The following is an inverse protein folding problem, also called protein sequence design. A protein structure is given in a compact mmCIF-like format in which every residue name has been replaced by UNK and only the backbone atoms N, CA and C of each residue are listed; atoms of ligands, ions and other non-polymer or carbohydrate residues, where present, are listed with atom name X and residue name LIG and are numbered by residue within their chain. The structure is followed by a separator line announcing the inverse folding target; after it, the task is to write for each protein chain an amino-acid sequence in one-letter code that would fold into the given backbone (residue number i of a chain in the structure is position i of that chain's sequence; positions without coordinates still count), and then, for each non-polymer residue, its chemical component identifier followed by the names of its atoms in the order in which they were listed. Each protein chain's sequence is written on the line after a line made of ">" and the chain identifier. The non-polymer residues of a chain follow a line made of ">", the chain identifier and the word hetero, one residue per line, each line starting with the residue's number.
data_IF_933785115698
#
_entry.id   IF_933785115698
#
_cell.length_a   1.000
_cell.length_b   1.000
_cell.length_c   1.000
_cell.angle_alpha   90.00
_cell.angle_beta   90.00
_cell.angle_gamma   90.00
#
_symmetry.space_group_name_H-M   'P 1'
#
loop_
_entity.id
_entity.type
_entity.pdbx_description
1 polymer ?
#
# COMPACT_ATOMS: atom_id res chain seq x y z
N UNK A 1 32.39 9.85 -18.96
CA UNK A 1 30.72 9.78 -19.32
C UNK A 1 29.90 10.22 -18.09
N UNK A 2 29.61 11.15 -17.49
CA UNK A 2 28.49 11.27 -16.90
C UNK A 2 27.37 10.65 -17.21
N UNK A 3 26.57 10.36 -15.96
CA UNK A 3 25.07 10.52 -15.61
C UNK A 3 24.87 10.29 -13.83
N UNK A 4 25.47 11.04 -13.34
CA UNK A 4 24.63 11.25 -11.77
C UNK A 4 23.10 11.68 -11.84
N UNK A 5 22.25 10.82 -10.89
CA UNK A 5 21.12 11.81 -10.09
C UNK A 5 20.72 10.71 -9.29
N UNK A 6 21.05 10.49 -8.56
CA UNK A 6 20.20 11.60 -7.39
C UNK A 6 18.68 10.86 -6.83
N UNK A 7 18.93 9.91 -5.96
CA UNK A 7 17.83 9.73 -5.21
C UNK A 7 17.37 11.31 -4.04
N UNK A 8 15.69 11.34 -4.29
CA UNK A 8 15.30 12.60 -3.78
C UNK A 8 14.54 12.18 -2.36
N UNK A 9 14.53 12.29 -1.32
CA UNK A 9 14.03 12.27 -0.35
C UNK A 9 12.77 12.50 0.09
N UNK A 10 11.52 11.87 0.86
CA UNK A 10 10.50 12.25 1.48
C UNK A 10 9.85 14.03 1.63
N UNK A 11 8.87 13.76 1.05
CA UNK A 11 7.58 15.04 1.21
C UNK A 11 6.33 14.40 1.89
N UNK A 12 6.19 14.89 3.37
CA UNK A 12 5.37 15.10 4.37
C UNK A 12 3.97 15.03 3.45
N UNK A 13 3.35 14.50 4.10
CA UNK A 13 1.36 14.77 4.57
C UNK A 13 1.35 16.45 4.44
N UNK A 14 0.86 16.94 3.17
CA UNK A 14 -0.01 18.26 3.04
C UNK A 14 -1.34 17.75 2.68
N UNK A 15 -1.86 17.97 3.70
CA UNK A 15 -3.60 18.11 3.54
C UNK A 15 -3.77 19.20 1.62
N UNK A 16 -4.78 18.57 1.11
CA UNK A 16 -5.19 19.20 -0.23
C UNK A 16 -6.12 20.02 0.38
N UNK A 17 -5.38 21.31 0.14
CA UNK A 17 -6.35 22.55 0.33
C UNK A 17 -7.60 22.32 -0.79
N UNK A 18 -8.80 23.22 0.14
CA UNK A 18 -9.60 23.17 -0.47
C UNK A 18 -9.83 24.00 -1.75
N UNK A 19 -10.58 23.61 -3.05
CA UNK A 19 -10.70 23.94 -4.37
C UNK A 19 -10.58 25.32 -4.13
N UNK A 20 -9.64 26.27 -4.40
CA UNK A 20 -10.11 28.04 -4.60
C UNK A 20 -11.27 28.07 -5.15
N UNK A 21 -12.04 28.73 -4.58
CA UNK A 21 -13.17 29.38 -5.54
C UNK A 21 -12.85 30.28 -6.66
N UNK A 22 -12.93 29.14 -7.50
CA UNK A 22 -12.83 29.90 -9.20
C UNK A 22 -13.62 31.15 -9.34
N UNK A 23 -13.26 32.45 -8.82
CA UNK A 23 -13.77 34.17 -9.01
C UNK A 23 -14.00 33.97 -10.94
N UNK A 24 -15.17 33.01 -11.04
CA UNK A 24 -15.66 33.30 -12.64
C UNK A 24 -16.20 34.60 -12.39
N UNK A 25 -16.00 35.59 -12.85
CA UNK A 25 -16.00 36.73 -13.61
C UNK A 25 -17.11 36.65 -13.87
N UNK A 26 -18.26 37.21 -13.33
CA UNK A 26 -19.49 37.58 -13.64
C UNK A 26 -19.79 38.21 -15.31
N UNK A 27 -19.49 37.67 -16.50
CA UNK A 27 -19.55 38.14 -17.81
C UNK A 27 -20.58 38.91 -17.97
N UNK A 28 -20.57 40.44 -18.09
CA UNK A 28 -21.64 41.09 -18.02
C UNK A 28 -22.35 40.97 -19.55
N UNK A 29 -23.45 40.57 -18.97
CA UNK A 29 -24.07 40.02 -20.71
C UNK A 29 -23.56 41.94 -21.69
N UNK A 30 -23.31 41.18 -22.68
CA UNK A 30 -22.77 41.57 -24.27
C UNK A 30 -24.17 42.48 -24.65
N UNK A 31 -23.99 43.66 -24.31
CA UNK A 31 -25.70 44.64 -24.44
C UNK A 31 -25.20 44.65 -26.05
N UNK A 32 -26.30 43.38 -26.57
CA UNK A 32 -26.32 42.87 -27.73
C UNK A 32 -26.57 44.39 -28.93
N UNK A 33 -25.99 44.54 -29.71
CA UNK A 33 -25.59 45.66 -30.49
C UNK A 33 -26.99 45.96 -31.58
N UNK A 34 -28.36 46.42 -30.88
CA UNK A 34 -29.92 46.06 -31.11
C UNK A 34 -29.78 46.47 -32.64
N UNK A 35 -28.89 47.31 -33.42
CA UNK A 35 -28.63 47.02 -34.85
C UNK A 35 -28.18 46.64 -36.16
N UNK A 36 -29.09 45.85 -36.48
CA UNK A 36 -28.64 44.58 -37.65
C UNK A 36 -27.88 45.79 -39.09
N UNK A 37 -27.35 45.57 -39.60
CA UNK A 37 -26.35 46.09 -40.38
C UNK A 37 -27.30 46.66 -41.65
N UNK A 38 -28.61 45.54 -41.72
CA UNK A 38 -29.89 46.06 -42.98
C UNK A 38 -30.49 46.95 -42.40
N UNK A 39 -30.40 47.57 -41.15
CA UNK A 39 -31.30 48.38 -40.20
C UNK A 39 -30.94 49.68 -40.69
N UNK A 40 -29.53 49.83 -40.48
CA UNK A 40 -28.88 50.82 -40.78
C UNK A 40 -28.91 51.32 -42.50
N UNK A 41 -28.96 50.16 -43.44
CA UNK A 41 -28.98 50.80 -44.37
C UNK A 41 -30.58 51.15 -44.66
N UNK A 42 -31.34 50.10 -44.29
CA UNK A 42 -32.65 51.21 -44.74
C UNK A 42 -33.01 52.11 -43.46
N UNK A 43 -32.36 52.59 -42.79
CA UNK A 43 -32.29 53.75 -41.99
C UNK A 43 -32.13 55.06 -42.71
N UNK A 44 -30.41 54.74 -43.57
CA UNK A 44 -30.10 55.50 -44.34
C UNK A 44 -30.86 55.68 -45.87
N UNK A 45 -31.50 54.75 -46.33
CA UNK A 45 -32.27 54.94 -47.13
C UNK A 45 -33.56 55.63 -46.95
N UNK A 46 -34.42 55.24 -46.09
CA UNK A 46 -35.06 56.23 -45.49
C UNK A 46 -35.10 57.50 -45.52
N UNK A 47 -34.16 57.89 -44.77
CA UNK A 47 -33.43 59.40 -44.69
C UNK A 47 -33.73 59.96 -45.95
N UNK A 48 -32.63 59.17 -46.79
CA UNK A 48 -32.31 59.85 -47.80
C UNK A 48 -33.88 59.79 -49.08
N UNK A 49 -34.86 58.88 -48.51
CA UNK A 49 -36.28 58.91 -49.22
C UNK A 49 -37.00 60.34 -48.79
N UNK A 50 -37.29 60.21 -47.69
CA UNK A 50 -37.80 61.51 -47.09
C UNK A 50 -37.53 62.97 -47.36
N UNK A 51 -36.32 63.05 -46.98
CA UNK A 51 -35.30 63.94 -47.75
C UNK A 51 -35.84 65.03 -49.17
N UNK A 52 -35.58 63.54 -50.01
CA UNK A 52 -35.94 63.64 -51.00
C UNK A 52 -37.36 64.22 -51.76
N UNK A 53 -38.05 63.35 -50.88
CA UNK A 53 -39.86 63.93 -51.10
C UNK A 53 -40.10 65.10 -50.70
N UNK A 54 -39.59 65.44 -49.35
CA UNK A 54 -39.55 66.69 -48.59
C UNK A 54 -39.00 68.07 -49.80
N UNK A 55 -38.07 67.57 -50.05
CA UNK A 55 -37.36 68.64 -51.33
C UNK A 55 -38.75 68.56 -52.17
N UNK A 56 -38.52 67.62 -52.71
CA UNK A 56 -39.36 67.34 -54.05
C UNK A 56 -40.58 68.21 -53.60
N UNK A 57 -41.33 67.90 -52.57
CA UNK A 57 -42.48 68.92 -52.19
C UNK A 57 -42.24 70.28 -52.24
N UNK A 58 -41.25 70.84 -51.80
CA UNK A 58 -40.86 72.03 -51.75
C UNK A 58 -40.74 72.70 -52.64
N UNK A 59 -39.87 71.70 -53.70
CA UNK A 59 -39.68 72.45 -55.02
C UNK A 59 -40.54 72.66 -56.51
N UNK A 60 -41.93 71.49 -56.03
CA UNK A 60 -43.09 71.56 -56.74
C UNK A 60 -44.25 72.25 -56.55
N UNK A 61 -43.85 73.16 -55.37
CA UNK A 61 -45.25 73.84 -55.04
C UNK A 61 -45.89 74.70 -56.17
N UNK A 62 -44.93 74.92 -56.93
CA UNK A 62 -45.30 75.61 -58.04
C UNK A 62 -46.48 74.99 -59.13
N UNK A 63 -46.33 73.70 -59.29
CA UNK A 63 -47.29 73.17 -60.44
C UNK A 63 -48.50 72.40 -59.70
N UNK A 64 -49.52 72.67 -59.93
CA UNK A 64 -51.35 72.37 -59.68
C UNK A 64 -51.02 70.70 -60.30
N UNK A 65 -49.81 69.72 -61.28
CA UNK A 65 -50.61 68.86 -61.57
C UNK A 65 -49.98 67.13 -60.94
N UNK A 66 -48.77 68.24 -60.13
CA UNK A 66 -47.89 67.17 -59.26
C UNK A 66 -48.08 66.61 -58.11
N UNK A 67 -48.83 67.87 -57.06
CA UNK A 67 -49.11 67.80 -55.79
C UNK A 67 -50.10 66.48 -55.33
N UNK A 68 -50.44 66.05 -56.29
CA UNK A 68 -51.46 64.82 -55.53
C UNK A 68 -50.87 63.77 -55.66
N UNK A 69 -49.75 63.22 -56.76
CA UNK A 69 -49.00 61.94 -56.73
C UNK A 69 -48.11 62.00 -55.23
N UNK A 70 -47.33 63.56 -55.22
CA UNK A 70 -46.43 63.38 -54.07
C UNK A 70 -46.87 63.23 -52.66
N UNK A 71 -48.10 63.53 -52.68
CA UNK A 71 -49.39 63.46 -51.65
C UNK A 71 -49.28 61.85 -51.05
N UNK A 72 -49.82 61.13 -51.99
CA UNK A 72 -50.23 59.89 -52.12
C UNK A 72 -48.97 59.07 -51.93
N UNK A 73 -47.51 59.38 -52.81
CA UNK A 73 -47.06 58.49 -52.40
C UNK A 73 -45.89 58.89 -50.48
N UNK A 74 -45.94 59.89 -50.40
CA UNK A 74 -45.60 59.94 -48.96
C UNK A 74 -47.15 59.37 -47.86
N UNK A 75 -48.17 59.28 -48.39
CA UNK A 75 -49.05 58.48 -47.56
C UNK A 75 -48.75 56.94 -47.54
N UNK A 76 -48.52 55.92 -48.84
CA UNK A 76 -48.40 54.72 -48.83
C UNK A 76 -47.06 54.74 -48.53
N UNK A 77 -45.85 55.63 -48.04
CA UNK A 77 -44.19 55.22 -47.37
C UNK A 77 -44.96 55.07 -46.24
N UNK A 78 -45.63 55.90 -45.29
CA UNK A 78 -46.38 56.22 -44.39
C UNK A 78 -46.25 54.90 -43.62
N UNK A 79 -47.11 54.38 -44.57
CA UNK A 79 -48.36 52.55 -43.96
C UNK A 79 -47.04 51.65 -44.15
N UNK A 80 -46.23 51.79 -45.28
CA UNK A 80 -44.98 49.99 -45.08
C UNK A 80 -43.85 50.54 -44.11
N UNK A 81 -43.83 51.82 -43.55
CA UNK A 81 -42.86 52.07 -42.35
C UNK A 81 -43.02 50.91 -41.29
N UNK A 82 -44.68 51.15 -40.51
CA UNK A 82 -45.26 50.33 -39.49
C UNK A 82 -44.88 48.94 -39.90
N UNK A 83 -45.58 48.77 -40.82
CA UNK A 83 -45.27 46.93 -41.16
C UNK A 83 -44.08 46.53 -41.82
N UNK A 84 -43.08 47.00 -42.23
CA UNK A 84 -41.76 46.76 -42.17
C UNK A 84 -40.94 46.31 -40.98
N UNK A 85 -41.27 47.47 -39.51
CA UNK A 85 -41.14 47.29 -38.50
C UNK A 85 -41.60 46.30 -38.23
N UNK A 86 -42.73 45.67 -37.90
CA UNK A 86 -42.98 44.25 -37.41
C UNK A 86 -42.63 43.43 -38.07
N UNK A 87 -42.01 43.51 -39.21
CA UNK A 87 -41.65 42.19 -39.81
C UNK A 87 -40.49 41.88 -39.37
N UNK A 88 -39.23 42.94 -39.25
CA UNK A 88 -37.91 43.06 -38.48
C UNK A 88 -38.38 42.72 -37.17
N UNK A 89 -39.15 42.69 -36.25
CA UNK A 89 -39.00 42.49 -34.74
C UNK A 89 -39.51 40.56 -34.96
N UNK A 90 -40.41 40.21 -35.50
CA UNK A 90 -40.40 38.84 -35.81
C UNK A 90 -39.34 38.21 -36.61
N UNK A 91 -38.54 38.58 -37.24
CA UNK A 91 -37.48 37.92 -37.35
C UNK A 91 -36.28 37.89 -36.45
N UNK A 92 -36.12 39.10 -36.06
CA UNK A 92 -35.46 39.17 -35.00
C UNK A 92 -35.81 38.32 -33.94
N UNK A 93 -36.80 38.18 -33.58
CA UNK A 93 -37.29 37.03 -32.17
C UNK A 93 -36.88 35.59 -32.63
N UNK A 94 -37.06 35.24 -34.32
CA UNK A 94 -36.88 34.09 -34.96
C UNK A 94 -35.60 33.72 -34.68
N UNK A 95 -34.29 34.54 -35.22
CA UNK A 95 -33.27 34.62 -34.88
C UNK A 95 -32.64 34.68 -33.25
N UNK A 96 -33.07 34.95 -32.16
CA UNK A 96 -33.04 35.00 -30.66
C UNK A 96 -33.38 33.57 -30.57
N UNK A 97 -34.40 33.08 -30.86
CA UNK A 97 -35.15 31.91 -30.54
C UNK A 97 -34.15 30.90 -31.06
N UNK A 98 -33.43 30.83 -31.82
CA UNK A 98 -32.75 29.80 -32.53
C UNK A 98 -31.09 29.63 -32.26
N UNK A 99 -30.87 30.85 -31.65
CA UNK A 99 -29.37 31.26 -30.83
C UNK A 99 -30.10 30.48 -29.55
N UNK A 100 -31.14 30.96 -28.88
CA UNK A 100 -31.08 29.91 -27.70
C UNK A 100 -31.33 28.43 -27.41
N UNK A 101 -32.10 27.82 -28.93
CA UNK A 101 -32.11 26.46 -28.99
C UNK A 101 -30.61 25.61 -29.32
N UNK A 102 -29.97 26.48 -30.42
CA UNK A 102 -28.66 26.12 -30.36
C UNK A 102 -27.99 26.16 -28.56
N UNK A 103 -28.57 27.19 -28.19
CA UNK A 103 -27.17 27.47 -26.31
C UNK A 103 -27.83 26.02 -25.92
N UNK A 104 -29.18 26.02 -26.01
CA UNK A 104 -29.96 24.56 -24.59
C UNK A 104 -29.50 23.07 -25.72
N UNK A 105 -29.32 23.36 -26.94
CA UNK A 105 -28.88 21.85 -27.53
C UNK A 105 -27.28 21.91 -26.97
N UNK A 106 -26.45 22.73 -27.04
CA UNK A 106 -25.01 22.59 -26.52
C UNK A 106 -24.91 22.36 -24.86
N UNK A 107 -26.04 22.78 -23.88
CA UNK A 107 -25.61 22.92 -22.58
C UNK A 107 -26.49 21.26 -22.64
N UNK A 108 -27.62 20.84 -23.48
CA UNK A 108 -27.91 19.46 -23.31
C UNK A 108 -26.72 18.44 -23.54
N UNK A 109 -26.06 18.59 -24.61
CA UNK A 109 -25.19 17.68 -25.25
C UNK A 109 -23.46 17.63 -23.95
N UNK A 110 -23.13 18.73 -22.94
CA UNK A 110 -22.48 18.91 -22.24
C UNK A 110 -22.69 18.45 -21.11
N UNK A 111 -24.49 18.14 -20.72
CA UNK A 111 -24.82 17.73 -19.21
C UNK A 111 -25.29 16.02 -19.79
N UNK A 112 -25.13 15.74 -21.22
CA UNK A 112 -25.04 14.34 -21.48
C UNK A 112 -23.75 13.54 -21.28
N UNK A 113 -23.15 14.43 -21.70
CA UNK A 113 -21.65 13.88 -21.67
C UNK A 113 -20.71 13.81 -20.15
N UNK A 114 -21.74 14.77 -18.94
CA UNK A 114 -21.18 15.06 -17.95
C UNK A 114 -22.22 13.87 -17.22
N UNK A 115 -22.62 13.29 -17.53
CA UNK A 115 -23.58 12.03 -17.22
C UNK A 115 -23.30 10.86 -17.76
N UNK A 116 -22.75 10.85 -18.84
CA UNK A 116 -21.70 9.30 -19.16
C UNK A 116 -20.28 9.12 -18.06
N UNK A 117 -19.89 10.23 -17.96
CA UNK A 117 -18.64 10.90 -17.33
C UNK A 117 -18.91 9.97 -15.95
N UNK A 118 -19.74 10.07 -15.32
CA UNK A 118 -20.67 10.47 -14.41
C UNK A 118 -20.42 8.55 -13.67
N UNK A 119 -21.54 8.07 -15.06
CA UNK A 119 -21.75 6.72 -15.09
C UNK A 119 -20.69 5.90 -14.94
N UNK A 120 -19.57 6.21 -15.97
CA UNK A 120 -18.05 5.40 -16.05
C UNK A 120 -17.35 5.48 -14.70
N UNK A 121 -17.16 7.04 -13.89
CA UNK A 121 -16.58 6.49 -12.87
C UNK A 121 -17.70 5.70 -11.49
N UNK A 122 -18.72 5.87 -11.73
CA UNK A 122 -19.71 4.67 -11.22
C UNK A 122 -19.27 3.61 -11.30
N UNK A 123 -18.55 2.84 -12.31
CA UNK A 123 -18.42 1.92 -13.00
C UNK A 123 -16.86 1.45 -12.05
N UNK A 124 -16.37 2.90 -12.55
CA UNK A 124 -14.72 2.46 -11.49
C UNK A 124 -14.81 2.13 -10.16
N UNK A 125 -16.13 3.14 -9.25
CA UNK A 125 -15.70 2.99 -8.13
C UNK A 125 -16.44 1.44 -7.58
N UNK A 126 -17.54 0.76 -8.30
CA UNK A 126 -18.05 -0.11 -8.62
C UNK A 126 -17.23 -1.45 -8.23
N UNK A 127 -16.18 -1.56 -9.66
CA UNK A 127 -14.82 -2.23 -9.27
C UNK A 127 -13.69 -1.85 -8.17
N UNK A 128 -13.62 -1.49 -7.72
CA UNK A 128 -13.26 -0.48 -6.49
C UNK A 128 -13.73 -1.47 -5.10
N UNK A 129 -15.33 -1.56 -5.37
CA UNK A 129 -15.87 -2.59 -4.21
C UNK A 129 -15.99 -3.75 -4.20
N UNK A 130 -15.77 -3.82 -5.72
CA UNK A 130 -15.63 -5.59 -5.80
C UNK A 130 -14.22 -5.67 -5.62
N UNK A 131 -13.14 -5.50 -5.67
CA UNK A 131 -11.94 -6.04 -5.36
C UNK A 131 -11.52 -5.36 -3.68
N UNK A 132 -12.33 -4.74 -3.14
CA UNK A 132 -12.56 -4.40 -1.86
C UNK A 132 -13.07 -5.65 -1.43
N UNK A 133 -14.15 -6.51 -1.44
CA UNK A 133 -14.93 -7.30 -1.25
C UNK A 133 -13.94 -8.29 -1.39
N UNK A 134 -13.23 -8.72 -2.28
CA UNK A 134 -12.51 -9.74 -2.71
C UNK A 134 -11.07 -9.50 -1.75
N UNK A 135 -10.49 -8.83 -1.22
CA UNK A 135 -9.29 -8.41 -0.38
C UNK A 135 -10.06 -8.48 1.31
N UNK A 136 -11.32 -8.61 1.84
CA UNK A 136 -12.45 -8.55 2.50
C UNK A 136 -11.83 -10.29 2.68
N UNK A 137 -12.25 -10.83 1.82
CA UNK A 137 -12.54 -12.60 1.37
C UNK A 137 -11.07 -13.01 1.84
N UNK A 138 -9.86 -12.30 1.47
CA UNK A 138 -8.84 -13.02 1.37
C UNK A 138 -8.24 -12.72 2.62
N UNK A 139 -8.77 -11.71 3.52
CA UNK A 139 -8.32 -11.18 4.92
C UNK A 139 -8.80 -12.45 6.14
N UNK A 140 -10.21 -13.03 5.54
CA UNK A 140 -10.82 -13.74 6.53
C UNK A 140 -10.19 -15.37 6.40
N UNK A 141 -9.73 -15.31 5.12
CA UNK A 141 -9.10 -16.80 4.49
C UNK A 141 -7.97 -16.87 5.56
N UNK A 142 -7.10 -15.67 5.36
CA UNK A 142 -5.73 -15.46 5.96
C UNK A 142 -5.79 -15.72 7.36
N UNK A 143 -7.01 -14.80 7.93
CA UNK A 143 -7.15 -14.88 9.55
C UNK A 143 -7.68 -16.28 9.74
N UNK A 144 -8.42 -16.93 9.03
CA UNK A 144 -8.68 -18.53 9.43
C UNK A 144 -7.45 -19.31 9.34
N UNK A 145 -6.32 -19.33 8.17
CA UNK A 145 -5.40 -20.02 8.57
C UNK A 145 -4.12 -19.59 9.03
N UNK A 146 -3.89 -18.20 10.01
CA UNK A 146 -3.21 -17.75 10.64
C UNK A 146 -3.89 -18.17 12.15
N UNK A 147 -5.04 -18.18 12.50
CA UNK A 147 -5.63 -18.50 13.70
C UNK A 147 -5.34 -20.45 13.80
N UNK A 148 -5.39 -20.86 12.75
CA UNK A 148 -5.27 -22.39 13.23
C UNK A 148 -3.60 -22.46 13.37
N UNK A 149 -2.56 -21.86 12.13
CA UNK A 149 -1.42 -21.77 12.11
C UNK A 149 -0.93 -21.59 13.38
N UNK A 150 -1.36 -20.88 14.60
CA UNK A 150 -0.36 -20.43 15.60
C UNK A 150 -0.66 -21.67 16.54
N UNK A 151 -1.90 -22.15 16.59
CA UNK A 151 -2.48 -23.43 17.52
C UNK A 151 -1.10 -24.19 17.39
N UNK A 152 -1.23 -24.79 15.70
CA UNK A 152 -0.47 -25.42 15.29
C UNK A 152 1.18 -25.42 15.56
N UNK A 153 1.68 -24.06 15.25
CA UNK A 153 3.09 -23.89 15.69
C UNK A 153 3.40 -24.02 16.98
N UNK A 154 2.17 -24.07 17.92
CA UNK A 154 2.51 -24.19 19.44
C UNK A 154 2.74 -25.67 19.26
N UNK A 155 1.79 -26.32 18.96
CA UNK A 155 1.90 -27.98 18.64
C UNK A 155 3.60 -28.47 18.44
N UNK A 156 3.74 -27.48 17.41
CA UNK A 156 5.22 -27.79 16.63
C UNK A 156 6.14 -27.30 17.60
N UNK A 157 6.17 -26.48 18.34
CA UNK A 157 7.43 -25.72 19.77
C UNK A 157 7.24 -26.85 20.76
N UNK A 158 6.03 -27.28 21.22
CA UNK A 158 6.22 -28.13 22.18
C UNK A 158 6.70 -29.72 21.61
N UNK A 159 6.56 -30.44 20.57
CA UNK A 159 6.53 -31.27 20.14
C UNK A 159 8.34 -31.22 19.80
N UNK A 160 8.43 -29.80 19.54
CA UNK A 160 10.06 -29.79 19.50
C UNK A 160 10.87 -29.86 20.16
N UNK A 161 10.17 -29.32 21.56
CA UNK A 161 10.79 -29.43 23.00
C UNK A 161 10.74 -30.26 23.37
N UNK A 162 10.07 -31.36 23.29
CA UNK A 162 10.28 -32.60 23.68
C UNK A 162 11.17 -33.68 22.66
N UNK A 163 11.20 -33.35 21.52
CA UNK A 163 12.54 -34.40 21.02
C UNK A 163 13.75 -33.90 21.33
N UNK A 164 13.85 -32.64 22.07
CA UNK A 164 15.36 -32.22 21.96
C UNK A 164 15.79 -32.73 23.69
N UNK A 165 14.65 -32.79 24.62
CA UNK A 165 14.41 -33.79 25.93
C UNK A 165 15.12 -34.90 25.28
N UNK A 166 14.34 -35.75 24.83
CA UNK A 166 14.44 -37.33 24.08
C UNK A 166 15.86 -37.24 23.72
N UNK A 167 16.86 -36.41 22.71
CA UNK A 167 17.87 -36.45 21.92
C UNK A 167 18.91 -35.85 23.20
N UNK A 168 19.05 -35.57 24.25
CA UNK A 168 19.31 -35.21 25.39
C UNK A 168 19.51 -36.26 26.20
N UNK A 169 18.25 -36.97 26.55
CA UNK A 169 18.36 -38.30 26.91
C UNK A 169 19.21 -39.42 26.58
N UNK A 170 19.21 -39.73 24.81
CA UNK A 170 19.76 -40.42 24.28
C UNK A 170 21.41 -39.74 23.91
N UNK A 171 21.76 -38.47 24.16
CA UNK A 171 23.13 -38.53 24.40
C UNK A 171 23.95 -38.49 25.01
N UNK A 172 22.82 -38.48 26.96
CA UNK A 172 23.42 -39.02 27.88
C UNK A 172 23.67 -40.64 28.26
N UNK A 173 22.73 -40.85 27.30
CA UNK A 173 23.04 -42.77 27.46
C UNK A 173 23.86 -43.17 26.50
N UNK A 174 24.30 -41.94 25.42
CA UNK A 174 25.21 -42.78 24.51
C UNK A 174 26.58 -42.66 25.36
N UNK A 175 26.56 -41.82 25.91
CA UNK A 175 28.02 -41.35 26.50
C UNK A 175 28.32 -42.15 27.54
N UNK A 176 26.90 -42.47 28.65
CA UNK A 176 27.36 -43.28 29.62
C UNK A 176 27.91 -44.29 29.14
N UNK A 177 27.18 -44.87 27.89
CA UNK A 177 27.64 -46.51 27.40
C UNK A 177 29.41 -46.60 26.56
N UNK A 178 29.46 -45.35 26.37
CA UNK A 178 31.10 -45.44 26.05
C UNK A 178 31.69 -45.17 27.37
N UNK A 179 31.04 -44.37 28.11
CA UNK A 179 32.06 -44.41 29.35
C UNK A 179 32.28 -45.47 30.29
N UNK A 180 31.45 -46.49 30.28
CA UNK A 180 31.57 -47.79 30.81
C UNK A 180 32.16 -48.82 29.76
N UNK A 181 31.86 -48.55 28.51
CA UNK A 181 32.86 -49.45 28.00
C UNK A 181 34.27 -49.12 28.22
N UNK A 182 34.89 -47.81 28.35
CA UNK A 182 36.20 -47.39 28.53
C UNK A 182 36.66 -47.90 29.66
N UNK A 183 35.42 -47.84 30.62
CA UNK A 183 35.56 -48.46 32.03
C UNK A 183 36.33 -49.91 32.76
N UNK A 184 35.39 -50.68 31.38
CA UNK A 184 35.11 -52.61 32.39
C UNK A 184 36.62 -52.79 30.98
N UNK A 185 36.79 -51.99 29.31
CA UNK A 185 38.25 -52.25 28.82
C UNK A 185 39.38 -51.76 29.44
N UNK A 186 39.41 -51.39 30.39
CA UNK A 186 40.41 -51.11 31.81
C UNK A 186 40.95 -51.96 32.09
N UNK A 187 40.04 -52.55 33.12
CA UNK A 187 40.30 -54.18 33.48
C UNK A 187 40.59 -55.15 33.00
N UNK A 188 41.68 -55.61 33.19
CA UNK A 188 42.49 -56.27 31.66
C UNK A 188 43.19 -57.88 32.50
N UNK A 189 43.01 -57.58 34.47
CA UNK A 189 43.33 -58.66 35.01
C UNK A 189 41.98 -59.48 35.53
N UNK A 190 40.84 -58.32 35.26
CA UNK A 190 39.79 -59.04 36.35
C UNK A 190 39.43 -58.72 37.96
N UNK A 191 40.39 -57.90 38.44
CA UNK A 191 40.48 -57.86 39.36
C UNK A 191 39.56 -56.99 40.20
N UNK A 192 39.12 -55.94 39.44
CA UNK A 192 37.59 -54.61 39.27
C UNK A 192 38.32 -53.75 40.12
N UNK A 193 39.65 -53.59 40.13
CA UNK A 193 40.27 -52.68 40.93
C UNK A 193 40.99 -51.65 39.82
N UNK A 194 40.90 -50.50 40.27
CA UNK A 194 41.80 -49.45 39.41
C UNK A 194 42.85 -49.04 40.98
N UNK A 195 44.52 -49.30 40.08
CA UNK A 195 45.38 -48.72 40.96
C UNK A 195 45.66 -47.59 40.78
N UNK A 196 46.15 -46.50 41.79
CA UNK A 196 46.87 -45.33 41.76
C UNK A 196 47.51 -45.08 40.10
N UNK A 197 48.39 -46.15 39.94
CA UNK A 197 49.50 -45.52 38.64
C UNK A 197 48.20 -45.62 37.60
N UNK A 198 46.90 -46.31 37.51
CA UNK A 198 46.29 -46.37 36.23
C UNK A 198 45.09 -45.38 35.66
N UNK A 199 44.94 -44.76 37.26
CA UNK A 199 44.04 -43.82 37.20
C UNK A 199 44.08 -42.87 35.83
N UNK A 200 45.79 -42.50 35.60
CA UNK A 200 45.81 -41.48 34.92
C UNK A 200 45.73 -42.05 33.07
N UNK A 201 46.27 -43.47 32.81
CA UNK A 201 45.92 -43.46 31.73
C UNK A 201 44.35 -43.89 31.55
N UNK A 202 43.08 -44.23 32.57
CA UNK A 202 41.69 -44.12 32.58
C UNK A 202 41.37 -43.12 32.33
N UNK A 203 41.94 -42.26 32.54
CA UNK A 203 41.23 -40.60 32.68
C UNK A 203 41.93 -39.97 31.29
N UNK A 204 43.04 -40.59 30.58
CA UNK A 204 43.44 -40.17 29.29
C UNK A 204 42.49 -40.77 27.97
N UNK A 205 41.94 -42.13 28.56
CA UNK A 205 41.08 -42.91 27.72
C UNK A 205 39.80 -42.03 27.42
N UNK A 206 38.84 -41.61 29.07
CA UNK A 206 37.83 -41.18 28.99
C UNK A 206 37.87 -39.61 27.82
N UNK A 207 38.57 -39.21 28.35
CA UNK A 207 38.95 -37.78 27.84
C UNK A 207 38.97 -37.80 26.20
N UNK A 208 39.45 -38.83 25.14
CA UNK A 208 39.05 -39.39 24.07
C UNK A 208 37.74 -39.60 23.31
N UNK A 209 36.77 -39.52 24.59
CA UNK A 209 35.78 -39.98 24.35
C UNK A 209 34.98 -38.49 23.65
N UNK A 210 34.27 -38.25 22.63
CA UNK A 210 33.25 -37.49 21.70
C UNK A 210 32.47 -37.09 23.07
N UNK A 211 32.27 -35.55 23.53
CA UNK A 211 31.39 -34.58 23.85
C UNK A 211 31.22 -34.88 25.57
N UNK A 212 32.38 -35.81 26.43
CA UNK A 212 33.01 -35.65 27.98
C UNK A 212 34.05 -34.50 27.90
N UNK A 213 34.31 -33.75 29.16
CA UNK A 213 34.87 -32.80 29.54
C UNK A 213 35.04 -33.54 30.91
N UNK A 214 36.52 -33.61 31.69
CA UNK A 214 36.87 -34.29 32.94
C UNK A 214 37.49 -33.44 33.56
N UNK A 215 37.44 -33.37 34.81
CA UNK A 215 38.22 -32.69 36.00
C UNK A 215 38.85 -33.90 36.16
N UNK A 216 40.16 -33.73 36.06
CA UNK A 216 40.89 -34.97 36.56
C UNK A 216 41.29 -35.24 38.07
N UNK A 217 41.31 -33.67 38.51
CA UNK A 217 41.72 -33.67 40.30
C UNK A 217 40.58 -34.22 40.91
N UNK A 218 39.13 -34.04 40.39
CA UNK A 218 38.00 -34.03 41.36
C UNK A 218 37.87 -35.69 40.87
N UNK A 219 38.04 -36.20 39.85
CA UNK A 219 38.00 -37.80 39.12
C UNK A 219 38.86 -38.49 40.24
N UNK A 220 40.33 -38.13 40.34
CA UNK A 220 41.22 -38.60 41.10
C UNK A 220 40.68 -38.82 42.51
N UNK A 221 40.50 -37.94 43.05
CA UNK A 221 39.80 -37.82 44.42
C UNK A 221 39.09 -38.96 44.66
N UNK A 222 37.65 -39.04 43.84
CA UNK A 222 36.63 -39.84 44.05
C UNK A 222 36.95 -41.36 44.07
N UNK A 223 37.83 -41.49 43.01
CA UNK A 223 38.45 -42.78 42.81
C UNK A 223 39.09 -43.14 44.01
N UNK A 224 39.87 -42.31 44.86
CA UNK A 224 40.86 -42.93 45.64
C UNK A 224 40.00 -42.83 46.82
N UNK A 225 39.00 -42.10 47.16
CA UNK A 225 38.40 -42.30 48.50
C UNK A 225 36.98 -43.22 48.36
N UNK A 226 36.77 -43.47 46.75
CA UNK A 226 35.90 -45.09 46.82
C UNK A 226 36.99 -46.14 47.18
N UNK A 227 38.17 -46.71 47.29
CA UNK A 227 39.03 -47.21 47.35
C UNK A 227 39.60 -47.70 45.62
N UNK A 228 39.16 -47.14 44.96
CA UNK A 228 39.67 -48.14 43.52
C UNK A 228 38.48 -48.87 42.96
N UNK A 229 37.76 -49.37 43.53
CA UNK A 229 36.80 -50.52 43.12
C UNK A 229 36.14 -49.26 41.83
N UNK A 230 36.01 -50.98 40.78
CA UNK A 230 35.47 -50.58 39.64
C UNK A 230 34.01 -50.01 39.55
N UNK A 231 32.95 -51.01 40.50
CA UNK A 231 31.59 -50.87 41.01
C UNK A 231 31.42 -49.50 41.36
N UNK A 232 32.58 -49.10 42.49
CA UNK A 232 32.41 -47.56 42.93
C UNK A 232 32.43 -46.30 42.00
N UNK A 233 33.65 -46.67 40.49
CA UNK A 233 33.55 -45.91 39.63
C UNK A 233 32.16 -45.67 38.48
N UNK A 234 31.84 -46.53 38.74
CA UNK A 234 29.97 -47.06 37.65
C UNK A 234 29.19 -46.16 38.23
N UNK A 235 29.50 -46.37 39.35
CA UNK A 235 28.07 -45.75 40.61
C UNK A 235 28.56 -44.23 40.54
N UNK A 236 29.82 -43.71 40.71
CA UNK A 236 30.21 -42.40 40.22
C UNK A 236 29.83 -42.16 39.01
N UNK A 237 29.92 -42.69 38.17
CA UNK A 237 29.79 -42.39 36.65
C UNK A 237 28.34 -42.23 36.45
N UNK A 238 26.98 -43.51 36.71
CA UNK A 238 25.84 -43.19 37.18
C UNK A 238 24.81 -42.06 37.52
N UNK A 239 25.85 -41.49 38.55
CA UNK A 239 24.84 -40.83 39.55
C UNK A 239 25.66 -39.72 39.08
N UNK A 240 26.25 -39.38 38.31
CA UNK A 240 26.44 -37.62 37.50
C UNK A 240 25.76 -37.69 36.22
N UNK A 241 25.78 -38.86 35.74
CA UNK A 241 24.91 -39.17 34.39
C UNK A 241 23.51 -39.15 33.92
N UNK A 242 22.75 -39.62 35.26
CA UNK A 242 21.17 -40.28 35.11
C UNK A 242 20.23 -39.28 35.90
N UNK A 243 20.99 -38.65 37.20
CA UNK A 243 19.87 -38.41 38.05
C UNK A 243 19.54 -36.57 37.94
N UNK A 244 18.54 -36.68 37.40
CA UNK A 244 18.21 -34.77 36.75
C UNK A 244 17.73 -34.46 38.27
N UNK A 245 17.14 -34.76 39.08
CA UNK A 245 16.78 -34.35 40.14
C UNK A 245 17.33 -33.83 41.51
N UNK A 246 18.64 -34.07 41.40
CA UNK A 246 19.28 -34.14 42.59
C UNK A 246 20.28 -33.05 43.23
N UNK A 247 20.67 -31.92 42.62
CA UNK A 247 20.96 -30.30 42.83
C UNK A 247 22.56 -30.56 43.41
N UNK A 248 21.97 -31.35 44.74
CA UNK A 248 23.48 -31.76 45.82
C UNK A 248 24.88 -32.59 45.35
N UNK A 249 24.59 -33.31 44.19
CA UNK A 249 25.80 -34.17 44.39
C UNK A 249 25.72 -34.31 42.88
N UNK A 250 26.22 -33.03 41.90
CA UNK A 250 26.63 -32.52 40.89
C UNK A 250 27.66 -32.86 40.94
N UNK A 251 28.18 -34.02 41.47
CA UNK A 251 30.10 -33.82 41.13
C UNK A 251 30.28 -33.52 39.87
N UNK A 252 31.04 -31.97 39.37
CA UNK A 252 31.23 -31.78 37.88
C UNK A 252 32.52 -33.02 37.56
N UNK A 253 32.82 -33.90 37.53
CA UNK A 253 33.83 -34.26 37.55
C UNK A 253 33.38 -34.72 35.58
N UNK A 254 32.31 -34.80 35.17
CA UNK A 254 31.91 -34.99 33.85
C UNK A 254 30.93 -33.74 33.50
N UNK A 255 31.77 -33.13 32.80
CA UNK A 255 30.93 -31.86 31.65
C UNK A 255 30.61 -32.21 30.61
N UNK A 256 29.39 -32.20 29.78
CA UNK A 256 29.00 -32.69 28.28
C UNK A 256 29.24 -31.49 27.59
N UNK A 257 29.82 -31.92 26.60
CA UNK A 257 29.91 -30.39 25.82
C UNK A 257 28.79 -30.21 24.97
N UNK A 258 27.93 -29.84 25.27
CA UNK A 258 26.84 -29.21 24.42
C UNK A 258 27.66 -28.45 22.88
N UNK A 259 27.64 -28.81 22.00
CA UNK A 259 27.46 -28.05 20.95
C UNK A 259 26.87 -27.09 20.42
N UNK A 260 25.90 -26.87 21.18
CA UNK A 260 24.77 -25.88 20.63
C UNK A 260 24.98 -24.10 21.32
N UNK A 261 25.92 -23.61 21.64
CA UNK A 261 26.37 -22.37 21.95
C UNK A 261 27.34 -21.46 21.17
N UNK A 262 27.98 -21.90 20.33
CA UNK A 262 29.43 -20.75 20.40
C UNK A 262 28.93 -20.48 18.58
N UNK A 263 27.95 -19.60 18.30
CA UNK A 263 27.79 -18.87 17.80
C UNK A 263 26.37 -17.94 17.51
N UNK A 264 26.77 -17.34 18.36
CA UNK A 264 25.74 -15.92 18.63
C UNK A 264 26.96 -14.98 20.27
N UNK A 265 27.87 -14.47 18.89
CA UNK A 265 28.85 -13.67 20.09
C UNK A 265 29.97 -12.80 19.14
N UNK A 266 29.64 -12.23 18.06
CA UNK A 266 30.40 -11.65 16.72
C UNK A 266 29.71 -10.73 15.93
N UNK A 267 28.77 -9.61 15.99
CA UNK A 267 28.79 -8.94 15.39
C UNK A 267 28.89 -7.37 16.52
N UNK A 268 30.11 -7.18 17.17
CA UNK A 268 30.31 -5.60 17.31
C UNK A 268 31.70 -5.67 16.32
N UNK A 269 31.38 -4.76 15.13
CA UNK A 269 32.61 -4.59 14.40
C UNK A 269 31.89 -3.07 13.90
N UNK A 270 33.13 -1.98 14.04
CA UNK A 270 33.00 -0.62 13.71
C UNK A 270 32.17 0.04 13.31
#
# INVERSE_FOLDING_TARGET
>A
MDNSNAIEEGQGNGIPAAPAANNKQKKKLKKIANHTPMEILHGTLAILSVGTSLSGIILTIADSATRGITIFAGALTAVIGPYVYYQQTKLTDIIALKETYDAIGREVGRLAAENRRLHDTMGDLKQSIDHLEDMETALDVITDRQGQSIDAYADYVEDSAEILVQMQKNLKAYVLQNLLQVVIHHDRDHDMLVEESEIGNLIRRIKMINGVDVVEEEFRELVIKAGGSLSAIMDIIKNSMLDDDDDELRSSVFILKDSVHSSRGGSERK
#
